data_IF_946686290656
#
_entry.id   IF_946686290656
#
_cell.length_a   1.000
_cell.length_b   1.000
_cell.length_c   1.000
_cell.angle_alpha   90.00
_cell.angle_beta   90.00
_cell.angle_gamma   90.00
#
_symmetry.space_group_name_H-M   'P 1'
#
loop_
_entity.id
_entity.type
_entity.pdbx_description
1 polymer ?
#
# COMPACT_ATOMS: atom_id res chain seq x y z
N UNK A 1 11.34 -8.80 3.71
CA UNK A 1 11.41 -8.63 2.61
C UNK A 1 10.73 -9.93 1.22
N UNK A 2 11.21 -11.05 2.25
CA UNK A 2 10.63 -12.75 1.19
C UNK A 2 9.24 -12.29 0.68
N UNK A 3 8.14 -12.05 2.01
CA UNK A 3 6.83 -11.40 1.33
C UNK A 3 6.53 -10.45 0.72
N UNK A 4 7.10 -9.46 -0.04
CA UNK A 4 7.00 -8.81 -0.59
C UNK A 4 7.39 -9.74 -2.67
N UNK A 5 8.69 -10.17 -2.40
CA UNK A 5 8.63 -11.26 -3.34
C UNK A 5 7.33 -12.23 -3.73
N UNK A 6 6.17 -12.76 -2.68
CA UNK A 6 5.41 -13.06 -3.09
C UNK A 6 4.54 -12.35 -4.20
N UNK A 7 4.37 -11.22 -3.88
CA UNK A 7 3.42 -10.09 -4.50
C UNK A 7 4.06 -10.31 -6.11
N UNK A 8 5.40 -10.43 -5.97
CA UNK A 8 5.28 -10.18 -7.23
C UNK A 8 6.51 -8.30 -6.59
N UNK A 9 6.37 -7.69 -5.76
CA UNK A 9 7.09 -6.75 -5.36
C UNK A 9 8.96 -6.21 -4.77
N UNK A 10 9.81 -5.15 -5.55
CA UNK A 10 10.89 -5.38 -5.15
C UNK A 10 10.94 -4.25 -4.23
N UNK A 11 11.29 -4.83 -3.00
CA UNK A 11 11.59 -3.75 -1.73
C UNK A 11 12.63 -2.72 -1.69
N UNK A 12 13.68 -2.92 -3.86
CA UNK A 12 14.49 -2.33 -3.64
C UNK A 12 13.97 -1.22 -5.06
N UNK A 13 14.72 0.60 -5.39
CA UNK A 13 14.31 0.53 -5.96
C UNK A 13 15.22 0.73 -7.74
N UNK A 14 14.76 1.68 -8.49
CA UNK A 14 15.85 1.12 -9.90
C UNK A 14 17.08 1.36 -9.48
N UNK A 15 18.10 2.30 -8.44
CA UNK A 15 19.21 2.46 -8.16
C UNK A 15 19.65 1.44 -6.90
N UNK A 16 18.94 0.46 -6.18
CA UNK A 16 19.36 -0.41 -5.60
C UNK A 16 19.11 -0.13 -4.19
N UNK A 17 18.15 1.04 -4.37
CA UNK A 17 17.79 1.43 -2.85
C UNK A 17 16.60 0.76 -2.48
N UNK A 18 16.57 0.54 -1.31
CA UNK A 18 15.89 0.57 -0.70
C UNK A 18 14.19 1.81 -0.31
N UNK A 19 12.83 1.26 -0.89
CA UNK A 19 12.47 1.91 -1.34
C UNK A 19 11.87 2.53 -0.30
N UNK A 20 10.98 3.83 0.23
CA UNK A 20 10.17 4.49 1.73
C UNK A 20 8.89 3.50 1.61
N UNK A 21 8.77 3.66 2.87
CA UNK A 21 7.25 3.13 3.14
C UNK A 21 5.78 3.58 2.26
N UNK A 22 6.07 4.72 2.05
CA UNK A 22 5.12 4.89 1.12
C UNK A 22 5.12 4.29 -0.53
N UNK A 23 5.92 4.30 -1.02
CA UNK A 23 6.22 4.24 -2.36
C UNK A 23 5.76 2.63 -2.48
N UNK A 24 6.05 1.60 -1.40
CA UNK A 24 6.07 0.39 -0.86
C UNK A 24 4.38 -0.11 -0.68
N UNK A 25 4.31 1.01 0.11
CA UNK A 25 2.72 0.54 0.35
C UNK A 25 1.67 1.09 -0.33
N UNK A 26 2.00 1.66 -1.62
CA UNK A 26 1.04 1.77 -3.07
C UNK A 26 1.63 0.49 -3.92
N UNK A 27 2.77 0.15 -3.67
CA UNK A 27 3.17 -1.34 -4.80
C UNK A 27 2.45 -2.24 -4.07
N UNK A 28 2.42 -2.84 -2.61
CA UNK A 28 1.08 -3.77 -2.09
C UNK A 28 0.03 -3.48 -2.28
N UNK A 29 -0.37 -2.38 -2.20
CA UNK A 29 -2.21 -1.80 -2.75
C UNK A 29 -2.72 -2.60 -3.81
N UNK A 30 -1.41 -2.30 -5.00
CA UNK A 30 -1.86 -2.51 -6.34
C UNK A 30 -1.27 -4.15 -6.45
N UNK A 31 -0.98 -4.59 -5.73
CA UNK A 31 -0.87 -6.34 -5.80
C UNK A 31 -1.69 -6.98 -4.91
N UNK A 32 -2.40 -6.02 -4.36
CA UNK A 32 -3.45 -6.68 -3.26
C UNK A 32 -4.48 -6.17 -4.38
N UNK A 33 -4.32 -5.14 -4.85
CA UNK A 33 -6.37 -4.80 -5.77
C UNK A 33 -6.37 -6.30 -6.69
N UNK A 34 -4.93 -6.86 -7.71
CA UNK A 34 -5.12 -7.85 -8.52
C UNK A 34 -5.34 -9.30 -7.88
N UNK A 35 -4.82 -9.39 -6.76
CA UNK A 35 -5.13 -10.75 -5.99
C UNK A 35 -6.06 -11.21 -6.23
N UNK A 36 -5.92 -12.72 -6.36
CA UNK A 36 -7.32 -13.60 -6.46
C UNK A 36 -8.16 -13.44 -5.85
N UNK A 37 -8.52 -14.13 -5.19
CA UNK A 37 -10.02 -14.65 -4.45
C UNK A 37 -9.96 -13.34 -3.27
N UNK A 38 -11.34 -13.13 -2.44
CA UNK A 38 -11.04 -12.49 -0.93
C UNK A 38 -10.50 -13.37 -0.12
N UNK A 39 -10.29 -14.27 0.17
CA UNK A 39 -9.94 -15.55 0.87
C UNK A 39 -8.13 -15.48 0.65
N UNK A 40 -7.43 -15.31 -0.30
CA UNK A 40 -6.32 -15.04 -0.74
C UNK A 40 -5.74 -14.23 -0.07
N UNK A 41 -6.36 -12.85 -0.58
CA UNK A 41 -6.40 -11.32 0.01
C UNK A 41 -6.01 -11.38 1.68
N UNK A 42 -6.87 -11.95 2.33
CA UNK A 42 -7.29 -11.73 3.85
C UNK A 42 -6.16 -12.71 4.35
N UNK A 43 -5.37 -13.92 3.96
CA UNK A 43 -4.11 -14.84 4.24
C UNK A 43 -3.02 -14.14 4.32
N UNK A 44 -2.50 -13.06 2.97
CA UNK A 44 -1.30 -12.24 2.72
C UNK A 44 -1.60 -11.64 4.31
N UNK A 45 -2.88 -10.27 4.09
CA UNK A 45 -2.82 -9.44 5.08
C UNK A 45 -2.16 -9.97 6.42
N UNK A 46 -2.97 -11.20 7.01
CA UNK A 46 -2.80 -12.00 8.41
C UNK A 46 -1.17 -12.38 8.13
N UNK A 47 -0.21 -12.51 7.31
CA UNK A 47 1.09 -12.74 7.46
C UNK A 47 1.94 -11.45 7.26
N UNK A 48 1.34 -10.48 7.00
CA UNK A 48 1.71 -9.12 6.99
C UNK A 48 1.00 -8.47 8.14
N UNK A 49 0.58 -9.00 9.10
CA UNK A 49 0.21 -7.89 10.30
C UNK A 49 -1.17 -6.88 10.21
N UNK A 50 -1.52 -7.21 8.67
CA UNK A 50 -2.50 -6.15 8.39
C UNK A 50 -3.77 -6.12 8.99
N UNK A 51 -4.13 -5.21 9.81
CA UNK A 51 -6.04 -5.80 9.51
C UNK A 51 -6.91 -5.49 9.03
N UNK A 52 -7.62 -5.70 9.28
CA UNK A 52 -9.24 -5.89 8.40
C UNK A 52 -9.44 -4.36 7.33
N UNK A 53 -9.34 -3.45 8.39
CA UNK A 53 -9.64 -2.21 7.91
C UNK A 53 -8.85 -1.58 6.98
N UNK A 54 -7.57 -2.07 7.27
CA UNK A 54 -6.42 -1.70 6.49
C UNK A 54 -6.34 -2.30 4.85
N UNK A 55 -6.55 -3.50 5.10
CA UNK A 55 -7.54 -4.28 3.67
C UNK A 55 -7.94 -3.92 3.17
N UNK A 56 -9.39 -3.25 3.32
CA UNK A 56 -10.19 -2.62 2.82
C UNK A 56 -9.90 -1.52 1.56
N UNK A 57 -8.95 -0.64 2.40
CA UNK A 57 -8.01 0.08 1.82
C UNK A 57 -7.17 -0.24 0.56
N UNK A 58 -6.50 -1.42 0.88
CA UNK A 58 -5.34 -1.46 -0.09
C UNK A 58 -5.93 -2.06 -1.01
N UNK A 59 -7.08 -3.35 -1.21
CA UNK A 59 -7.52 -3.58 -2.16
C UNK A 59 -8.38 -2.67 -3.31
N UNK A 60 -8.28 -1.21 -3.22
CA UNK A 60 -9.02 -0.07 -3.84
C UNK A 60 -8.13 -0.11 -4.75
N UNK A 61 -6.19 -0.16 -4.11
CA UNK A 61 -5.43 -0.20 -5.09
C UNK A 61 -4.74 1.38 -5.38
N UNK A 62 -3.52 1.54 -5.48
CA UNK A 62 -2.39 2.69 -5.40
C UNK A 62 -3.29 4.17 -5.86
N UNK A 63 -3.95 4.17 -6.71
CA UNK A 63 -4.79 5.28 -7.24
C UNK A 63 -6.29 5.56 -6.35
N UNK A 64 -6.56 4.98 -5.72
CA UNK A 64 -7.71 5.19 -5.24
C UNK A 64 -6.96 5.84 -3.60
N UNK A 65 -5.71 5.23 -3.47
CA UNK A 65 -5.12 6.23 -1.59
C UNK A 65 -4.59 7.43 -2.39
N UNK A 66 -4.44 7.31 -3.36
CA UNK A 66 -3.07 8.62 -3.70
C UNK A 66 -4.67 10.03 -3.82
N UNK A 67 -5.61 9.25 -4.36
CA UNK A 67 -7.02 10.11 -4.57
C UNK A 67 -7.12 10.91 -2.96
N UNK A 68 -7.85 9.73 -2.40
CA UNK A 68 -7.91 10.14 -1.26
C UNK A 68 -6.88 10.99 -0.23
N UNK A 69 -5.42 10.80 -0.39
CA UNK A 69 -4.62 11.47 -0.17
C UNK A 69 -4.56 13.06 -0.84
N UNK A 70 -4.99 13.18 -1.68
CA UNK A 70 -5.16 14.72 -2.27
C UNK A 70 -6.24 15.22 -1.59
N UNK A 71 -7.52 14.84 -1.84
CA UNK A 71 -8.62 15.07 -1.06
C UNK A 71 -8.46 15.37 0.49
N UNK A 72 -7.58 14.63 1.34
CA UNK A 72 -7.27 15.01 2.45
C UNK A 72 -6.48 16.67 3.26
N UNK A 73 -5.77 16.69 1.69
CA UNK A 73 -4.85 17.82 1.36
C UNK A 73 -5.77 18.97 1.57
N UNK A 74 -6.68 18.93 0.50
CA UNK A 74 -7.73 19.83 0.04
C UNK A 74 -8.35 20.65 1.00
N UNK A 75 -8.95 19.76 1.66
CA UNK A 75 -9.67 19.53 2.90
C UNK A 75 -8.84 20.31 4.02
N UNK A 76 -7.66 20.65 4.40
CA UNK A 76 -6.92 21.28 5.57
C UNK A 76 -6.34 19.84 6.18
N UNK A 77 -6.86 18.32 6.07
CA UNK A 77 -6.27 17.75 7.10
C UNK A 77 -5.05 17.25 7.38
N UNK A 78 -3.89 17.67 6.45
CA UNK A 78 -2.63 17.56 6.22
C UNK A 78 -1.87 19.00 6.55
N UNK A 79 -1.53 18.53 8.02
CA UNK A 79 -0.58 20.25 8.51
C UNK A 79 0.90 19.50 8.04
N UNK A 80 1.35 20.58 6.97
CA UNK A 80 2.84 20.42 6.46
C UNK A 80 4.22 20.73 7.60
N UNK A 81 4.83 19.97 7.82
CA UNK A 81 6.09 20.18 8.94
C UNK A 81 6.36 21.58 9.13
N UNK A 82 6.12 22.63 8.08
CA UNK A 82 6.59 24.12 7.85
C UNK A 82 5.25 24.96 8.31
N UNK A 83 3.95 24.44 9.12
CA UNK A 83 3.06 24.94 9.68
C UNK A 83 3.29 25.82 10.88
#
# INVERSE_FOLDING_TARGET
VEVFGLLGISATDATGKIKNADDLLLDVADSISVLGTQAEKLEFANKLGIGPDLLLSLQQGSKAIEEQRKEARELGFVIDKNA
#
